data_IF_587990910461
#
_entry.id   IF_587990910461
#
_cell.length_a   1.000
_cell.length_b   1.000
_cell.length_c   1.000
_cell.angle_alpha   90.00
_cell.angle_beta   90.00
_cell.angle_gamma   90.00
#
_symmetry.space_group_name_H-M   'P 1'
#
loop_
_entity.id
_entity.type
_entity.pdbx_description
1 polymer ?
#
# COMPACT_ATOMS: atom_id res chain seq x y z
N UNK A 1 -7.51 24.07 -3.62
CA UNK A 1 -6.81 24.23 -3.69
C UNK A 1 -5.48 23.78 -3.85
N UNK A 2 -5.05 23.22 -3.66
CA UNK A 2 -4.03 23.04 -3.88
C UNK A 2 -3.08 22.31 -2.52
N UNK A 3 -3.91 22.67 -1.69
CA UNK A 3 -3.47 21.75 -0.32
C UNK A 3 -3.51 20.52 -0.69
N UNK A 4 -4.68 19.60 -1.56
CA UNK A 4 -4.03 18.57 -1.73
C UNK A 4 -3.04 18.23 -2.06
N UNK A 5 -2.33 19.01 -2.77
CA UNK A 5 -1.08 18.21 -3.80
C UNK A 5 -0.13 18.56 -1.83
N UNK A 6 -0.32 19.26 -1.04
CA UNK A 6 0.85 18.90 0.19
C UNK A 6 0.33 18.11 0.69
N UNK A 7 -0.88 18.00 0.77
CA UNK A 7 -1.12 16.59 1.83
C UNK A 7 -1.06 15.79 1.70
N UNK A 8 -1.40 15.08 0.28
CA UNK A 8 -1.34 13.76 -0.07
C UNK A 8 0.47 13.32 0.44
N UNK A 9 1.58 14.32 0.33
CA UNK A 9 2.55 13.70 0.51
C UNK A 9 2.75 13.90 1.66
N UNK A 10 2.17 14.39 3.09
CA UNK A 10 2.21 14.68 4.17
C UNK A 10 1.69 13.35 4.53
N UNK A 11 0.70 12.72 4.16
CA UNK A 11 -0.21 11.45 4.36
C UNK A 11 0.44 10.31 4.01
N UNK A 12 1.21 10.15 3.43
CA UNK A 12 1.81 9.60 2.67
C UNK A 12 2.15 7.85 3.81
N UNK A 13 1.06 6.82 3.91
CA UNK A 13 1.21 5.74 5.10
C UNK A 13 0.24 5.76 5.61
N UNK A 14 -0.53 7.29 6.07
CA UNK A 14 -1.57 7.04 7.13
C UNK A 14 -2.25 6.69 7.36
N UNK A 15 -2.92 6.03 6.15
CA UNK A 15 -3.92 5.02 5.95
C UNK A 15 -3.58 3.99 6.71
N UNK A 16 -2.14 3.71 6.60
CA UNK A 16 -2.01 2.23 6.79
C UNK A 16 -1.50 2.30 8.67
N UNK A 17 -1.35 3.45 9.07
CA UNK A 17 -1.07 3.62 9.92
C UNK A 17 -2.29 3.78 11.25
N UNK A 18 -3.12 4.45 10.37
CA UNK A 18 -4.51 4.13 11.35
C UNK A 18 -4.70 2.79 11.44
N UNK A 19 -5.08 1.97 10.29
CA UNK A 19 -5.08 1.00 10.12
C UNK A 19 -4.70 0.48 11.45
N UNK A 20 -3.33 0.45 11.43
CA UNK A 20 -2.83 -0.51 12.59
C UNK A 20 -2.92 -0.14 14.35
N UNK A 21 -3.36 1.01 13.91
CA UNK A 21 -3.98 1.30 14.81
C UNK A 21 -5.66 1.03 15.83
N UNK A 22 -5.89 0.58 15.08
CA UNK A 22 -7.67 0.14 15.67
C UNK A 22 -7.51 -0.80 16.54
N UNK A 23 -8.97 -0.52 16.86
CA UNK A 23 -9.07 -1.15 17.97
C UNK A 23 -9.93 -2.93 17.93
N UNK A 24 -9.02 -3.73 17.79
CA UNK A 24 -9.78 -4.98 17.14
C UNK A 24 -10.52 -5.31 17.67
N UNK A 25 -10.49 -5.53 19.49
CA UNK A 25 -11.26 -5.90 20.34
C UNK A 25 -12.89 -6.12 20.02
N UNK A 26 -12.96 -4.87 19.37
CA UNK A 26 -14.64 -4.52 18.53
C UNK A 26 -15.37 -4.79 17.40
N UNK A 27 -14.67 -5.72 16.65
CA UNK A 27 -14.58 -6.56 15.70
C UNK A 27 -15.05 -8.55 16.18
N UNK A 28 -16.10 -8.48 15.70
CA UNK A 28 -16.87 -9.98 15.34
C UNK A 28 -15.73 -11.15 14.54
N UNK A 29 -15.80 -11.99 14.87
CA UNK A 29 -14.91 -13.29 14.27
C UNK A 29 -14.89 -12.99 12.63
N UNK A 30 -16.15 -12.66 12.05
CA UNK A 30 -16.57 -12.93 10.50
C UNK A 30 -15.62 -11.62 10.26
N UNK A 31 -16.00 -10.33 11.28
CA UNK A 31 -15.53 -9.27 10.92
C UNK A 31 -14.03 -9.51 10.20
N UNK A 32 -13.32 -10.19 11.23
CA UNK A 32 -11.64 -10.30 11.70
C UNK A 32 -10.78 -10.79 10.12
N UNK A 33 -12.22 -11.85 9.55
CA UNK A 33 -11.84 -12.99 8.85
C UNK A 33 -11.64 -11.96 7.48
N UNK A 34 -12.61 -11.31 7.60
CA UNK A 34 -12.70 -10.37 6.08
C UNK A 34 -11.90 -9.30 6.22
N UNK A 35 -11.49 -9.01 7.06
CA UNK A 35 -10.64 -7.72 7.40
C UNK A 35 -9.25 -8.28 6.77
N UNK A 36 -9.11 -9.44 7.19
CA UNK A 36 -7.45 -10.33 6.71
C UNK A 36 -8.01 -10.62 5.28
N UNK A 37 -8.72 -10.94 4.62
CA UNK A 37 -9.01 -11.56 2.97
C UNK A 37 -8.81 -9.73 2.61
N UNK A 38 -9.34 -8.77 3.10
CA UNK A 38 -8.86 -7.65 2.71
C UNK A 38 -7.61 -7.30 2.73
N UNK A 39 -7.33 -7.38 3.58
CA UNK A 39 -5.45 -7.33 3.69
C UNK A 39 -4.31 -7.98 3.09
N UNK A 40 -4.94 -9.08 2.69
CA UNK A 40 -4.09 -10.42 1.68
C UNK A 40 -4.41 -9.47 0.15
N UNK A 41 -5.57 -9.15 0.07
CA UNK A 41 -5.66 -8.71 -1.65
C UNK A 41 -4.59 -7.43 -1.65
N UNK A 42 -4.64 -6.70 -0.37
CA UNK A 42 -4.03 -4.90 -0.31
C UNK A 42 -2.60 -5.73 -0.97
N UNK A 43 -2.11 -6.42 -0.34
CA UNK A 43 -0.72 -7.13 0.19
C UNK A 43 -0.28 -7.08 -1.40
N UNK A 44 -1.14 -8.12 -2.44
CA UNK A 44 -0.99 -8.98 -3.68
C UNK A 44 -1.12 -7.50 -4.17
N UNK A 45 -1.87 -6.54 -4.32
CA UNK A 45 -1.80 -4.79 -5.06
C UNK A 45 -0.57 -4.44 -5.00
N UNK A 46 -0.13 -4.28 -3.92
CA UNK A 46 1.24 -3.32 -3.87
C UNK A 46 2.50 -4.43 -4.39
N UNK A 47 1.93 -5.70 -4.23
CA UNK A 47 3.47 -6.29 -4.46
C UNK A 47 3.19 -6.66 -6.28
N UNK A 48 2.06 -6.69 -6.44
CA UNK A 48 2.27 -6.30 -8.24
C UNK A 48 2.85 -5.19 -8.79
N UNK A 49 2.81 -4.15 -7.64
CA UNK A 49 2.36 -3.10 -8.22
C UNK A 49 4.38 -2.44 -7.87
N UNK A 50 4.80 -3.60 -7.16
CA UNK A 50 6.43 -3.41 -6.80
C UNK A 50 7.06 -3.70 -7.75
N UNK A 51 6.69 -5.14 -8.26
CA UNK A 51 7.08 -6.21 -9.45
C UNK A 51 7.17 -4.96 -10.74
N UNK A 52 5.77 -4.45 -11.00
CA UNK A 52 6.39 -3.41 -12.14
C UNK A 52 7.46 -2.66 -11.84
N UNK A 53 7.40 -1.75 -10.72
CA UNK A 53 8.59 -0.32 -10.43
C UNK A 53 10.23 -1.37 -10.58
N UNK A 54 10.01 -2.39 -10.04
CA UNK A 54 11.48 -3.07 -10.51
C UNK A 54 11.95 -3.65 -11.71
N UNK A 55 10.75 -3.86 -12.33
CA UNK A 55 10.92 -4.16 -13.87
C UNK A 55 11.09 -2.96 -15.00
N UNK A 56 10.90 -2.01 -14.36
CA UNK A 56 11.05 -1.17 -15.29
C UNK A 56 12.34 -0.10 -14.82
N UNK A 57 13.18 -0.42 -13.66
CA UNK A 57 13.97 0.43 -13.25
C UNK A 57 15.02 -0.57 -13.42
N UNK A 58 14.98 -2.11 -13.96
CA UNK A 58 15.59 -2.93 -14.48
C UNK A 58 16.20 -2.63 -15.95
N UNK A 59 14.97 -2.51 -16.19
CA UNK A 59 14.69 -1.99 -18.09
C UNK A 59 15.22 -0.90 -18.19
N UNK A 60 15.21 0.05 -17.05
CA UNK A 60 16.32 1.34 -17.53
C UNK A 60 17.67 1.23 -17.16
N UNK A 61 18.42 0.50 -16.38
CA UNK A 61 19.56 0.37 -16.19
C UNK A 61 20.08 -0.64 -17.49
N UNK A 62 19.45 -1.53 -18.04
CA UNK A 62 19.96 -1.82 -18.61
C UNK A 62 20.22 -1.02 -20.57
N UNK A 63 19.49 -0.33 -20.12
CA UNK A 63 19.57 0.99 -20.98
C UNK A 63 20.61 1.32 -20.97
N UNK A 64 20.98 1.92 -19.86
CA UNK A 64 22.50 2.52 -19.67
C UNK A 64 23.41 1.42 -19.29
N UNK A 65 23.05 0.74 -19.44
CA UNK A 65 24.83 -0.20 -19.34
C UNK A 65 25.01 -0.19 -20.56
N UNK A 66 25.95 -0.38 -20.76
CA UNK A 66 27.02 -0.85 -22.24
C UNK A 66 27.84 0.05 -22.68
#
# INVERSE_FOLDING_TARGET
MFEEEAAPRRQRGAALAELAREDLEIYAVEDLEDRIVALKEEIARIESKLERKRAGRSAADQLFKN
#
